data_IF_507351794028
#
_entry.id   IF_507351794028
#
_cell.length_a   1.000
_cell.length_b   1.000
_cell.length_c   1.000
_cell.angle_alpha   90.00
_cell.angle_beta   90.00
_cell.angle_gamma   90.00
#
_symmetry.space_group_name_H-M   'P 1'
#
loop_
_entity.id
_entity.type
_entity.pdbx_description
1 polymer ?
#
# COMPACT_ATOMS: atom_id res chain seq x y z
N UNK A 1 -45.03 48.67 18.26
CA UNK A 1 -45.61 46.58 17.34
C UNK A 1 -44.41 46.25 16.99
N UNK A 2 -44.17 45.07 16.79
CA UNK A 2 -43.21 43.96 16.94
C UNK A 2 -42.84 43.78 15.49
N UNK A 3 -41.71 43.09 15.23
CA UNK A 3 -41.19 43.05 13.44
C UNK A 3 -40.22 42.45 13.85
N UNK A 4 -39.31 41.31 14.30
CA UNK A 4 -38.49 40.50 14.10
C UNK A 4 -37.94 40.44 12.45
N UNK A 5 -36.59 40.30 11.90
CA UNK A 5 -36.12 40.30 10.48
C UNK A 5 -34.91 40.29 10.27
N UNK A 6 -34.24 39.50 10.43
CA UNK A 6 -32.48 39.08 10.53
C UNK A 6 -32.27 38.57 9.08
N UNK A 7 -31.34 39.69 8.55
CA UNK A 7 -30.45 38.04 7.68
C UNK A 7 -29.26 39.16 6.74
N UNK A 8 -27.71 38.91 7.31
CA UNK A 8 -26.86 38.64 6.23
C UNK A 8 -26.62 39.42 4.67
N UNK A 9 -25.37 40.48 4.58
CA UNK A 9 -25.51 40.32 3.44
C UNK A 9 -23.44 40.39 3.27
N UNK A 10 -22.82 39.42 2.27
CA UNK A 10 -21.63 39.83 1.25
C UNK A 10 -21.02 39.28 1.73
N UNK A 11 -20.55 37.93 1.15
CA UNK A 11 -19.55 37.40 0.77
C UNK A 11 -18.09 38.01 0.20
N UNK A 12 -16.83 37.93 0.95
CA UNK A 12 -15.51 38.21 0.08
C UNK A 12 -14.94 36.89 0.01
N UNK A 13 -14.56 36.65 -1.69
CA UNK A 13 -14.08 35.60 -1.82
C UNK A 13 -12.52 35.26 -1.72
N UNK A 14 -12.25 34.64 -1.11
CA UNK A 14 -10.48 34.16 -1.89
C UNK A 14 -10.20 32.82 -1.91
N UNK A 15 -10.35 32.01 -3.14
CA UNK A 15 -9.73 30.65 -3.43
C UNK A 15 -8.93 30.62 -3.00
N UNK A 16 -8.57 29.48 -2.04
CA UNK A 16 -7.64 28.16 -1.86
C UNK A 16 -7.56 27.16 -2.16
N UNK A 17 -7.40 25.99 -2.98
CA UNK A 17 -7.54 25.14 -3.69
C UNK A 17 -7.41 23.98 -2.50
N UNK A 18 -8.20 23.08 -1.87
CA UNK A 18 -8.64 21.99 -1.08
C UNK A 18 -7.27 21.16 -1.08
N UNK A 19 -6.13 21.53 -0.20
CA UNK A 19 -4.97 20.49 -0.14
C UNK A 19 -5.71 19.05 0.56
N UNK A 20 -5.86 18.44 0.40
CA UNK A 20 -6.27 17.14 0.87
C UNK A 20 -5.43 16.23 2.02
N UNK A 21 -6.00 17.33 3.43
CA UNK A 21 -5.43 16.82 4.41
C UNK A 21 -6.47 16.09 5.46
N UNK A 22 -6.67 15.26 5.82
CA UNK A 22 -7.23 14.72 6.45
C UNK A 22 -6.42 14.37 7.89
N UNK A 23 -6.63 15.54 8.69
CA UNK A 23 -6.18 15.13 10.32
C UNK A 23 -7.84 14.47 10.80
N UNK A 24 -7.77 13.17 10.89
CA UNK A 24 -8.10 12.21 11.76
C UNK A 24 -7.91 11.12 11.96
N UNK A 25 -7.25 10.75 12.82
CA UNK A 25 -7.47 9.20 13.42
C UNK A 25 -8.99 8.55 13.93
N UNK A 26 -9.70 8.31 12.75
CA UNK A 26 -10.81 7.20 13.13
C UNK A 26 -10.78 5.91 13.95
N UNK A 27 -11.83 6.32 14.55
CA UNK A 27 -12.08 5.39 15.87
C UNK A 27 -11.85 3.74 15.14
N UNK A 28 -11.35 2.87 15.62
CA UNK A 28 -11.26 1.73 15.00
C UNK A 28 -12.01 0.82 15.84
N UNK A 29 -13.09 -0.63 14.35
CA UNK A 29 -13.81 -1.15 14.57
C UNK A 29 -13.46 -2.42 15.58
N UNK A 30 -13.30 -3.02 16.48
CA UNK A 30 -13.00 -3.99 16.34
C UNK A 30 -13.24 -5.45 15.90
N UNK A 31 -14.15 -5.17 15.33
CA UNK A 31 -14.58 -6.02 13.72
C UNK A 31 -14.26 -6.04 12.48
N UNK A 32 -13.43 -5.40 11.92
CA UNK A 32 -12.39 -5.13 10.84
C UNK A 32 -11.22 -5.43 11.45
N UNK A 33 -10.65 -6.48 10.31
CA UNK A 33 -9.00 -6.81 10.56
C UNK A 33 -8.63 -5.13 10.32
N UNK A 34 -7.44 -4.71 11.61
CA UNK A 34 -7.01 -3.73 12.12
C UNK A 34 -5.77 -3.52 10.62
N UNK A 35 -5.58 -2.29 10.39
CA UNK A 35 -4.23 -2.54 9.31
C UNK A 35 -2.62 -3.13 9.89
N UNK A 36 -2.29 -4.00 9.45
CA UNK A 36 -0.93 -4.40 9.52
C UNK A 36 -0.95 -4.55 11.20
N UNK A 37 -1.33 -5.52 11.84
CA UNK A 37 -1.28 -6.43 13.19
C UNK A 37 -0.04 -6.90 13.39
N UNK A 38 0.69 -6.13 13.90
CA UNK A 38 2.13 -6.93 13.96
C UNK A 38 2.50 -8.21 14.81
N UNK A 39 1.32 -8.43 15.61
CA UNK A 39 1.46 -9.26 16.04
C UNK A 39 1.63 -10.50 15.49
N UNK A 40 2.80 -11.62 15.28
CA UNK A 40 3.23 -12.76 14.96
C UNK A 40 3.77 -12.07 13.99
N UNK A 41 4.26 -11.54 13.53
CA UNK A 41 4.92 -10.47 12.31
C UNK A 41 6.75 -10.90 12.88
N UNK A 42 7.39 -11.98 12.09
CA UNK A 42 8.45 -12.55 12.33
C UNK A 42 10.00 -10.98 12.03
N UNK A 43 10.70 -11.56 13.06
CA UNK A 43 11.79 -9.95 12.81
C UNK A 43 13.07 -10.19 12.68
N UNK A 44 13.96 -9.63 12.21
CA UNK A 44 15.53 -9.88 11.88
C UNK A 44 16.01 -8.68 12.28
N UNK A 45 17.17 -8.57 12.17
CA UNK A 45 18.27 -8.02 12.67
C UNK A 45 18.91 -6.85 11.72
N UNK A 46 19.38 -5.77 11.45
CA UNK A 46 19.53 -4.88 10.46
C UNK A 46 18.91 -4.32 9.85
N UNK A 47 18.74 -3.97 8.69
CA UNK A 47 18.34 -2.93 8.07
C UNK A 47 17.69 -3.06 6.67
N UNK A 48 17.23 -4.80 6.36
CA UNK A 48 16.55 -5.23 5.32
C UNK A 48 15.66 -6.17 5.94
N UNK A 49 14.72 -6.64 5.25
CA UNK A 49 14.00 -7.59 5.36
C UNK A 49 14.26 -8.69 5.16
N UNK A 50 14.01 -10.02 5.48
CA UNK A 50 14.66 -11.72 5.36
C UNK A 50 13.31 -11.99 4.75
N UNK A 51 13.48 -13.00 3.66
CA UNK A 51 12.46 -14.19 2.99
C UNK A 51 12.88 -15.05 3.68
N UNK A 52 11.73 -15.99 4.51
CA UNK A 52 12.07 -16.98 5.16
C UNK A 52 11.22 -18.25 4.30
N UNK A 53 11.97 -19.68 4.51
CA UNK A 53 11.62 -21.08 4.05
C UNK A 53 9.65 -20.74 3.60
N UNK A 54 9.20 -20.42 4.40
CA UNK A 54 7.60 -20.56 4.50
C UNK A 54 7.43 -19.42 3.68
N UNK A 55 8.00 -18.59 2.79
CA UNK A 55 7.18 -17.38 1.69
C UNK A 55 6.81 -16.13 2.30
N UNK A 56 6.91 -16.29 3.62
CA UNK A 56 6.80 -15.10 4.60
C UNK A 56 7.92 -13.66 4.53
N UNK A 57 8.25 -12.78 4.87
CA UNK A 57 8.79 -11.70 5.20
C UNK A 57 9.17 -12.00 6.68
N UNK A 58 10.36 -11.32 6.85
CA UNK A 58 10.98 -11.16 8.83
C UNK A 58 10.94 -9.88 8.41
N UNK A 59 10.28 -8.70 9.32
CA UNK A 59 10.18 -6.98 9.00
C UNK A 59 12.07 -6.86 9.91
N UNK A 60 12.74 -5.73 9.17
CA UNK A 60 13.86 -5.32 10.16
C UNK A 60 13.59 -4.67 11.56
N UNK A 61 14.05 -4.99 12.52
CA UNK A 61 13.76 -4.55 13.82
C UNK A 61 13.95 -3.30 14.08
N UNK A 62 15.30 -2.16 13.03
CA UNK A 62 14.96 -0.85 12.78
C UNK A 62 14.51 -0.14 12.33
N UNK A 63 13.51 -1.22 11.46
CA UNK A 63 12.49 -0.41 10.26
C UNK A 63 11.88 0.90 10.71
N UNK A 64 10.91 2.02 10.23
CA UNK A 64 9.89 2.71 10.78
C UNK A 64 8.54 1.28 10.89
N UNK A 65 7.57 2.06 11.65
CA UNK A 65 6.16 1.18 11.61
C UNK A 65 5.72 1.09 10.61
N UNK A 66 5.18 2.01 10.15
CA UNK A 66 4.93 1.53 8.77
C UNK A 66 5.56 0.90 8.16
N UNK A 67 6.76 -0.09 7.66
CA UNK A 67 7.78 -0.68 6.97
C UNK A 67 6.96 -2.04 7.74
N UNK A 68 7.28 -1.94 9.12
CA UNK A 68 6.96 -3.42 9.56
C UNK A 68 5.57 -3.68 9.17
N UNK A 69 4.59 -2.56 9.32
CA UNK A 69 3.14 -3.18 9.23
C UNK A 69 3.00 -3.37 7.26
N UNK A 70 3.14 -2.59 6.52
CA UNK A 70 3.29 -3.54 5.03
C UNK A 70 4.02 -4.51 5.02
N UNK A 71 4.95 -5.31 6.00
CA UNK A 71 5.16 -6.38 5.44
C UNK A 71 4.13 -7.49 6.52
N UNK A 72 3.49 -6.98 7.65
CA UNK A 72 2.77 -7.46 8.25
C UNK A 72 1.21 -7.90 7.62
N UNK A 73 0.57 -6.94 6.66
CA UNK A 73 0.32 -6.94 5.56
C UNK A 73 0.31 -7.75 4.55
N UNK A 74 1.60 -7.68 3.90
CA UNK A 74 1.98 -9.04 2.62
C UNK A 74 1.99 -10.62 3.44
N UNK A 75 2.32 -10.27 4.34
CA UNK A 75 2.39 -11.80 5.32
C UNK A 75 1.15 -12.57 4.92
N UNK A 76 -0.18 -11.46 5.60
CA UNK A 76 -1.69 -12.13 5.32
C UNK A 76 -1.79 -12.52 3.91
N UNK A 77 -1.26 -12.04 2.97
CA UNK A 77 -1.68 -12.32 1.85
C UNK A 77 -0.92 -12.96 0.64
N UNK A 78 0.29 -13.67 1.22
CA UNK A 78 1.35 -14.06 0.73
C UNK A 78 0.21 -15.63 -0.09
N UNK A 79 0.95 -15.69 -1.22
CA UNK A 79 0.35 -17.25 -1.94
C UNK A 79 -0.65 -17.52 -2.21
N UNK A 80 -1.83 -16.46 -2.76
CA UNK A 80 -2.99 -16.19 -2.51
C UNK A 80 -3.12 -15.95 -4.06
N UNK A 81 -4.32 -16.46 -4.79
CA UNK A 81 -3.98 -16.28 -6.28
C UNK A 81 -4.27 -14.56 -6.83
N UNK A 82 -3.57 -14.88 -7.84
CA UNK A 82 -3.70 -13.96 -8.75
C UNK A 82 -4.80 -13.89 -9.82
N UNK A 83 -5.62 -12.73 -10.03
CA UNK A 83 -6.82 -12.82 -10.73
C UNK A 83 -7.03 -11.36 -10.96
N UNK A 84 -7.33 -10.92 -12.52
CA UNK A 84 -7.19 -10.00 -13.25
C UNK A 84 -8.54 -9.07 -12.32
N UNK A 85 -8.11 -7.72 -11.78
CA UNK A 85 -9.06 -7.16 -11.46
C UNK A 85 -9.47 -7.53 -10.00
N UNK A 86 -8.93 -8.57 -9.22
CA UNK A 86 -9.09 -8.96 -8.15
C UNK A 86 -9.09 -8.20 -6.93
N UNK A 87 -9.58 -8.18 -5.74
CA UNK A 87 -9.48 -7.53 -4.93
C UNK A 87 -10.13 -6.12 -4.73
N UNK A 88 -10.05 -5.33 -6.03
CA UNK A 88 -10.81 -4.26 -6.43
C UNK A 88 -12.59 -4.39 -6.26
N UNK A 89 -12.81 -3.27 -5.61
CA UNK A 89 -14.04 -3.22 -5.36
C UNK A 89 -14.82 -3.42 -4.08
N UNK A 90 -13.93 -4.24 -2.96
CA UNK A 90 -13.81 -4.59 -1.77
C UNK A 90 -12.79 -3.66 -1.05
N UNK A 91 -13.18 -3.44 0.04
CA UNK A 91 -12.81 -2.63 0.95
C UNK A 91 -11.05 -3.02 1.19
N UNK A 92 -10.13 -2.28 1.82
CA UNK A 92 -8.64 -3.17 1.84
C UNK A 92 -8.89 -3.72 3.34
N UNK A 93 -9.59 -3.33 4.31
CA UNK A 93 -9.78 -3.96 5.61
C UNK A 93 -9.94 -5.38 5.49
N UNK A 94 -10.36 -6.35 3.99
CA UNK A 94 -10.75 -7.09 3.79
C UNK A 94 -10.24 -8.17 2.99
N UNK A 95 -9.67 -9.17 3.80
CA UNK A 95 -8.79 -10.24 2.65
C UNK A 95 -9.80 -10.88 1.30
N UNK A 96 -9.34 -10.34 0.55
CA UNK A 96 -10.14 -11.42 -0.66
C UNK A 96 -9.42 -11.99 -1.24
N UNK A 97 -10.34 -13.32 -1.96
CA UNK A 97 -10.25 -14.43 -2.12
C UNK A 97 -9.29 -14.28 -3.56
N UNK A 98 -8.66 -13.13 -4.33
CA UNK A 98 -7.48 -13.22 -5.13
C UNK A 98 -7.27 -11.59 -5.27
N UNK A 99 -6.17 -11.70 -5.87
CA UNK A 99 -5.65 -10.13 -5.78
C UNK A 99 -4.92 -9.91 -7.45
N UNK A 100 -5.05 -8.80 -7.53
CA UNK A 100 -4.06 -8.33 -8.74
C UNK A 100 -2.70 -7.61 -8.43
N UNK A 101 -2.45 -6.77 -9.67
CA UNK A 101 -1.15 -6.22 -9.84
C UNK A 101 -1.28 -4.74 -7.89
N UNK A 102 -2.53 -4.19 -8.50
CA UNK A 102 -2.52 -2.54 -8.01
C UNK A 102 -3.21 -3.75 -6.77
N UNK A 103 -4.30 -4.09 -6.47
CA UNK A 103 -5.12 -4.12 -5.22
C UNK A 103 -4.21 -4.90 -4.38
N UNK A 104 -3.33 -5.98 -4.95
CA UNK A 104 -2.10 -6.02 -4.08
C UNK A 104 -1.35 -5.36 -3.13
N UNK A 105 -0.67 -4.39 -3.63
CA UNK A 105 -0.34 -3.34 -3.40
C UNK A 105 -0.47 -2.35 -2.50
N UNK A 106 -1.82 -2.05 -2.81
CA UNK A 106 -2.77 -1.36 -2.21
C UNK A 106 -3.49 -1.25 -0.55
N UNK A 107 -3.65 -3.23 -0.74
CA UNK A 107 -3.61 -4.22 0.89
C UNK A 107 -2.19 -3.62 1.29
N UNK A 108 -1.08 -3.81 1.22
CA UNK A 108 0.24 -3.77 1.85
C UNK A 108 0.59 -1.91 2.15
N UNK A 109 -0.70 -0.68 1.24
CA UNK A 109 -0.13 -0.01 1.64
C UNK A 109 -1.43 0.90 2.57
N UNK A 110 -2.39 0.33 2.25
CA UNK A 110 -3.04 0.04 3.72
C UNK A 110 -2.67 -0.70 5.09
N UNK A 111 -2.07 -1.24 5.13
CA UNK A 111 -1.76 -1.78 6.19
C UNK A 111 -0.45 -0.97 6.76
N UNK A 112 0.14 -0.48 5.97
CA UNK A 112 0.85 0.56 6.74
C UNK A 112 0.42 2.50 6.98
N UNK A 113 -0.65 2.27 6.76
CA UNK A 113 -1.59 3.09 6.88
C UNK A 113 -1.10 4.28 6.19
N UNK A 114 -0.73 3.61 4.76
CA UNK A 114 -0.48 5.05 3.74
C UNK A 114 -1.31 5.13 3.25
N UNK A 115 -2.73 4.49 3.09
CA UNK A 115 -3.73 4.39 2.26
C UNK A 115 -4.96 4.47 3.04
N UNK A 116 -6.28 5.01 2.68
CA UNK A 116 -7.69 4.88 3.53
C UNK A 116 -8.17 3.57 2.98
N UNK A 117 -9.15 3.02 4.34
CA UNK A 117 -9.47 1.51 3.39
C UNK A 117 -10.21 1.58 2.90
N UNK A 118 -10.75 2.94 1.65
CA UNK A 118 -11.78 2.87 0.72
C UNK A 118 -11.21 2.82 -1.36
N UNK A 119 -9.71 3.30 -0.86
CA UNK A 119 -8.86 3.60 -1.64
C UNK A 119 -9.10 1.82 -2.68
N UNK A 120 -9.28 2.41 -3.69
CA UNK A 120 -9.36 1.81 -5.23
C UNK A 120 -8.88 2.19 -6.48
N UNK A 121 -7.79 1.70 -6.92
CA UNK A 121 -6.86 2.49 -7.92
C UNK A 121 -6.30 1.34 -8.95
N UNK A 122 -6.47 1.59 -10.68
CA UNK A 122 -5.59 0.46 -11.20
C UNK A 122 -4.18 0.95 -11.44
N UNK A 123 -3.14 0.01 -11.60
CA UNK A 123 -2.10 0.44 -11.16
C UNK A 123 -1.17 1.42 -12.25
N UNK A 124 -1.66 2.19 -13.25
CA UNK A 124 -1.34 3.72 -13.63
C UNK A 124 -1.65 4.80 -12.88
N UNK A 125 -2.37 4.96 -11.80
CA UNK A 125 -2.90 5.59 -10.89
C UNK A 125 -1.52 5.78 -10.16
N UNK A 126 -1.02 4.66 -9.98
CA UNK A 126 -0.18 4.64 -8.58
C UNK A 126 1.37 5.60 -9.69
N UNK A 127 1.30 5.43 -10.69
CA UNK A 127 2.50 6.43 -11.20
C UNK A 127 2.43 7.87 -10.51
N UNK A 128 1.65 7.86 -9.97
CA UNK A 128 1.62 9.78 -9.00
C UNK A 128 1.47 9.40 -7.44
N UNK A 129 1.39 8.19 -7.01
CA UNK A 129 1.54 8.15 -5.95
C UNK A 129 2.66 8.70 -4.83
N UNK A 130 2.42 9.62 -4.16
CA UNK A 130 3.57 9.69 -3.14
C UNK A 130 4.51 10.92 -3.36
N UNK A 131 6.15 10.44 -3.35
CA UNK A 131 6.68 11.17 -4.15
C UNK A 131 7.38 10.43 -5.22
N UNK A 132 8.22 11.46 -5.82
CA UNK A 132 9.30 10.40 -7.50
C UNK A 132 10.23 10.19 -7.00
N UNK A 133 10.67 9.19 -7.28
CA UNK A 133 12.07 8.02 -7.87
C UNK A 133 11.92 6.99 -5.97
N UNK A 134 12.86 6.43 -6.48
CA UNK A 134 13.34 5.87 -5.14
C UNK A 134 13.38 6.40 -4.06
N UNK A 135 12.76 5.25 -2.75
CA UNK A 135 13.05 5.49 -1.28
C UNK A 135 13.86 4.66 -0.50
N UNK A 136 13.88 5.15 0.50
CA UNK A 136 14.60 4.35 1.67
C UNK A 136 14.43 2.49 2.15
N UNK A 137 13.21 2.74 2.32
CA UNK A 137 12.44 1.64 2.91
C UNK A 137 11.59 0.87 1.64
N UNK A 138 10.75 1.61 1.10
CA UNK A 138 9.51 1.53 0.35
C UNK A 138 9.74 2.29 -0.91
N UNK A 139 9.89 1.34 -1.83
CA UNK A 139 9.60 1.75 -3.43
C UNK A 139 8.52 0.84 -4.73
N UNK A 140 7.67 1.95 -4.81
CA UNK A 140 7.03 1.21 -6.07
C UNK A 140 7.85 1.79 -7.63
N UNK A 141 7.10 0.77 -8.09
CA UNK A 141 7.51 0.78 -9.48
C UNK A 141 6.26 0.53 -10.46
N UNK A 142 5.49 1.54 -10.84
CA UNK A 142 4.01 1.49 -11.35
C UNK A 142 4.24 2.04 -12.88
N UNK A 143 3.10 1.34 -13.72
CA UNK A 143 3.00 1.38 -15.08
C UNK A 143 1.56 1.44 -15.40
N UNK A 144 1.00 1.79 -16.50
CA UNK A 144 0.07 1.45 -17.08
C UNK A 144 -0.70 -0.01 -16.94
N UNK A 145 0.23 -1.04 -17.06
CA UNK A 145 0.19 -2.57 -17.25
C UNK A 145 0.45 -2.97 -15.82
N UNK A 146 1.06 -2.31 -15.24
CA UNK A 146 1.95 -3.07 -13.83
C UNK A 146 2.21 -2.40 -12.68
N UNK A 147 1.84 -3.28 -11.95
CA UNK A 147 2.32 -2.28 -10.16
C UNK A 147 3.54 -3.57 -9.49
N UNK A 148 4.26 -2.90 -9.13
CA UNK A 148 5.22 -3.98 -7.83
C UNK A 148 5.94 -2.44 -7.07
N UNK A 149 6.06 -3.51 -5.51
CA UNK A 149 7.01 -2.53 -4.89
C UNK A 149 8.35 -3.18 -4.35
N UNK A 150 9.70 -2.82 -3.50
CA UNK A 150 10.05 -3.12 -2.94
C UNK A 150 9.69 -2.49 -1.40
N UNK A 151 10.14 -3.15 -0.42
CA UNK A 151 9.94 -3.13 0.82
C UNK A 151 11.11 -3.84 1.72
N UNK A 152 11.54 -2.70 2.08
CA UNK A 152 13.00 -3.01 2.78
C UNK A 152 13.83 -3.85 2.15
N UNK A 153 14.09 -4.06 0.83
CA UNK A 153 14.65 -4.97 -0.04
C UNK A 153 14.38 -6.19 0.10
N UNK A 154 13.17 -6.60 0.00
CA UNK A 154 12.16 -7.71 -0.85
C UNK A 154 11.15 -7.00 -1.74
N UNK A 155 11.30 -7.54 -2.83
CA UNK A 155 10.18 -7.22 -3.92
C UNK A 155 8.73 -7.85 -3.70
N UNK A 156 7.81 -7.46 -3.16
CA UNK A 156 6.21 -7.66 -3.76
C UNK A 156 6.08 -7.39 -4.63
N UNK A 157 5.26 -8.67 -5.56
CA UNK A 157 5.10 -9.05 -6.73
C UNK A 157 4.14 -9.73 -7.00
N UNK A 158 3.36 -10.03 -8.17
CA UNK A 158 2.56 -10.98 -8.98
C UNK A 158 3.11 -12.24 -9.64
N UNK A 159 2.48 -13.00 -9.66
CA UNK A 159 3.24 -14.39 -10.19
C UNK A 159 3.78 -13.75 -11.80
N UNK A 160 4.99 -14.89 -12.07
CA UNK A 160 5.13 -14.49 -13.60
C UNK A 160 5.85 -12.60 -13.88
N UNK A 161 5.50 -11.93 -12.75
CA UNK A 161 6.00 -10.57 -13.08
C UNK A 161 7.91 -10.65 -13.29
N UNK A 162 8.63 -11.62 -12.95
CA UNK A 162 9.96 -12.03 -13.36
C UNK A 162 10.17 -12.58 -14.43
N UNK A 163 9.25 -13.41 -15.33
CA UNK A 163 9.37 -14.26 -15.91
C UNK A 163 8.87 -14.94 -15.69
N UNK A 164 8.77 -16.58 -17.00
CA UNK A 164 7.68 -17.56 -16.44
C UNK A 164 8.78 -18.66 -15.93
N UNK A 165 9.68 -18.14 -15.47
CA UNK A 165 10.39 -19.69 -14.41
C UNK A 165 11.13 -18.83 -13.08
N UNK A 166 9.97 -17.78 -12.59
CA UNK A 166 11.24 -16.87 -11.45
C UNK A 166 10.49 -17.37 -10.06
N UNK A 167 9.49 -18.78 -10.25
CA UNK A 167 9.11 -19.74 -9.08
C UNK A 167 8.31 -19.70 -8.11
N UNK A 168 7.53 -18.19 -8.43
CA UNK A 168 6.56 -18.00 -7.48
C UNK A 168 5.00 -18.67 -8.20
N UNK A 169 4.34 -19.21 -7.23
CA UNK A 169 3.11 -18.64 -7.26
C UNK A 169 2.05 -18.29 -6.19
N UNK A 170 1.20 -17.25 -7.27
CA UNK A 170 0.73 -16.05 -7.14
C UNK A 170 1.18 -14.87 -6.51
N UNK A 171 0.92 -14.16 -5.42
CA UNK A 171 0.99 -12.79 -5.26
C UNK A 171 2.32 -13.13 -4.41
N UNK A 172 3.48 -12.48 -3.73
CA UNK A 172 4.35 -13.03 -2.69
C UNK A 172 5.54 -12.17 -2.63
N UNK A 173 6.25 -12.04 -2.01
CA UNK A 173 7.75 -11.77 -1.56
C UNK A 173 8.71 -12.44 -1.97
N UNK A 174 9.93 -12.21 -3.17
CA UNK A 174 10.75 -12.17 -3.81
C UNK A 174 11.97 -11.67 -3.26
N UNK A 175 12.88 -12.13 -3.47
CA UNK A 175 14.54 -11.40 -3.87
C UNK A 175 14.70 -10.27 -4.40
N UNK A 176 15.31 -9.22 -4.50
CA UNK A 176 15.73 -8.26 -5.00
C UNK A 176 15.74 -8.17 -6.31
N UNK A 177 15.30 -8.83 -7.27
CA UNK A 177 15.99 -8.84 -8.55
C UNK A 177 14.97 -8.81 -9.95
N UNK A 178 14.48 -7.42 -10.18
CA UNK A 178 13.48 -7.20 -11.48
C UNK A 178 14.22 -6.05 -12.47
N UNK A 179 14.01 -6.33 -13.72
CA UNK A 179 14.61 -4.98 -14.63
C UNK A 179 12.99 -4.01 -14.08
N UNK A 180 13.20 -2.52 -14.26
CA UNK A 180 12.47 -1.57 -13.87
C UNK A 180 12.54 -0.80 -14.84
N UNK A 181 12.77 -1.10 -15.82
CA UNK A 181 12.33 -0.67 -17.94
C UNK A 181 11.39 -0.25 -18.04
N UNK A 182 10.69 0.89 -17.98
CA UNK A 182 9.19 0.81 -18.36
C UNK A 182 8.05 1.29 -17.36
N UNK A 183 8.62 1.22 -16.10
CA UNK A 183 8.01 1.39 -14.88
C UNK A 183 8.58 3.27 -14.11
N UNK A 184 7.70 3.84 -13.45
CA UNK A 184 7.80 5.12 -12.86
C UNK A 184 7.97 4.86 -11.55
N UNK A 185 9.48 5.11 -10.88
CA UNK A 185 9.24 5.09 -9.72
C UNK A 185 9.73 5.69 -8.92
N UNK A 186 8.32 5.45 -7.56
CA UNK A 186 7.51 6.14 -6.50
C UNK A 186 8.32 5.58 -5.50
N UNK A 187 7.88 7.05 -4.40
CA UNK A 187 7.63 6.04 -2.84
C UNK A 187 6.86 7.24 -1.85
N UNK A 188 5.93 5.98 -0.82
CA UNK A 188 5.53 7.26 0.30
C UNK A 188 6.06 7.90 1.05
N UNK A 189 5.98 9.25 1.08
CA UNK A 189 5.98 10.19 1.69
C UNK A 189 7.64 10.17 3.42
N UNK A 190 8.05 9.72 3.68
CA UNK A 190 9.16 9.39 4.79
C UNK A 190 9.53 8.24 4.73
N UNK A 191 9.21 7.42 3.67
CA UNK A 191 10.19 6.12 3.43
C UNK A 191 10.38 6.10 1.94
#
# INVERSE_FOLDING_TARGET
QTGAGNVIGQASSSEGAPELIPTSAAEQDPGACAPGVLEGTPITTGHRAQLLPNGLAAAPADAPPAVRQIIAAGNQIVGKPYGYGGGHGLALSTIAPSYDCSSSVEHLLYGGGLLPVDYDAPSGTLESFGRPGPGEWVTLYASADHVFMYVAGLRWDTHNAAGADDGSSGIGWHPLIRSDAGFVARHPVGL
#
